data_IF_989082099948
#
_entry.id   IF_989082099948
#
_cell.length_a   1.000
_cell.length_b   1.000
_cell.length_c   1.000
_cell.angle_alpha   90.00
_cell.angle_beta   90.00
_cell.angle_gamma   90.00
#
_symmetry.space_group_name_H-M   'P 1'
#
loop_
_entity.id
_entity.type
_entity.pdbx_description
1 polymer ?
#
# COMPACT_ATOMS: atom_id res chain seq x y z
N UNK A 1 6.50 16.67 4.52
CA UNK A 1 6.75 15.70 4.00
C UNK A 1 6.77 14.49 4.80
N UNK A 2 5.78 13.43 4.17
CA UNK A 2 5.40 12.49 5.23
C UNK A 2 6.41 11.48 5.42
N UNK A 3 6.86 11.35 7.04
CA UNK A 3 7.69 10.43 7.20
C UNK A 3 7.38 8.80 7.11
N UNK A 4 8.06 8.13 6.57
CA UNK A 4 7.74 7.06 6.44
C UNK A 4 8.72 5.85 6.40
N UNK A 5 10.15 6.12 7.16
CA UNK A 5 10.96 5.25 7.82
C UNK A 5 10.50 4.20 8.64
N UNK A 6 10.42 3.10 8.80
CA UNK A 6 9.97 1.75 9.34
C UNK A 6 8.57 2.20 9.50
N UNK A 7 7.75 2.54 8.64
CA UNK A 7 6.56 2.68 9.07
C UNK A 7 5.47 1.34 7.86
N UNK A 8 4.16 1.21 7.79
CA UNK A 8 3.60 0.18 7.23
C UNK A 8 2.92 1.58 6.90
N UNK A 9 1.99 1.31 5.63
CA UNK A 9 1.06 2.32 5.13
C UNK A 9 0.23 1.08 4.29
N UNK A 10 -1.32 1.80 3.61
CA UNK A 10 -1.99 1.45 2.79
C UNK A 10 -2.32 2.27 1.48
N UNK A 11 -2.43 2.37 0.53
CA UNK A 11 -2.98 2.85 -0.56
C UNK A 11 -4.06 1.69 -0.83
N UNK A 12 -5.42 3.28 -0.55
CA UNK A 12 -6.91 2.31 -1.51
C UNK A 12 -7.43 3.38 -2.42
N UNK A 13 -8.11 2.90 -3.36
CA UNK A 13 -8.71 3.59 -4.41
C UNK A 13 -9.11 2.71 -5.73
N UNK A 14 -10.04 3.02 -6.22
CA UNK A 14 -10.31 2.45 -7.68
C UNK A 14 -9.24 2.78 -8.88
N UNK A 15 -9.49 2.05 -9.98
CA UNK A 15 -8.26 2.55 -10.85
C UNK A 15 -9.03 3.96 -11.42
N UNK A 16 -7.89 4.79 -12.22
CA UNK A 16 -7.63 6.00 -12.27
C UNK A 16 -7.46 7.06 -11.41
N UNK A 17 -7.73 6.51 -10.00
CA UNK A 17 -8.08 7.39 -8.86
C UNK A 17 -6.59 8.51 -8.39
N UNK A 18 -5.51 7.61 -8.85
CA UNK A 18 -4.23 8.26 -9.16
C UNK A 18 -2.95 7.88 -8.15
N UNK A 19 -3.49 6.82 -7.24
CA UNK A 19 -2.52 5.51 -6.39
C UNK A 19 -1.17 5.23 -7.11
N UNK A 20 -1.21 4.82 -8.32
CA UNK A 20 0.12 4.66 -8.91
C UNK A 20 0.68 6.23 -8.86
N UNK A 21 0.24 7.15 -9.28
CA UNK A 21 0.77 8.12 -9.13
C UNK A 21 1.47 8.98 -7.61
N UNK A 22 0.52 8.55 -6.69
CA UNK A 22 1.41 8.78 -5.28
C UNK A 22 2.41 7.56 -5.17
N UNK A 23 1.98 6.57 -5.49
CA UNK A 23 3.20 5.29 -5.20
C UNK A 23 4.44 5.82 -5.59
N UNK A 24 4.57 6.45 -6.59
CA UNK A 24 5.82 7.00 -7.41
C UNK A 24 6.07 7.93 -7.17
N UNK A 25 5.51 9.17 -6.50
CA UNK A 25 6.18 10.26 -5.90
C UNK A 25 6.68 9.81 -4.63
N UNK A 26 5.97 8.42 -3.98
CA UNK A 26 6.58 8.03 -2.64
C UNK A 26 7.85 7.48 -2.97
N UNK A 27 7.96 6.67 -3.65
CA UNK A 27 8.83 5.52 -4.21
C UNK A 27 10.12 6.54 -4.61
N UNK A 28 10.53 8.16 -5.21
CA UNK A 28 10.83 9.25 -5.76
C UNK A 28 11.72 9.39 -4.73
N UNK A 29 11.28 9.48 -3.10
CA UNK A 29 11.68 10.45 -2.26
C UNK A 29 12.49 9.01 -1.16
N UNK A 30 12.94 7.56 -1.73
CA UNK A 30 13.49 6.65 -1.52
C UNK A 30 14.88 6.59 -2.29
N UNK A 31 14.68 7.33 -3.46
CA UNK A 31 15.65 7.04 -4.62
C UNK A 31 15.80 5.68 -4.86
N UNK A 32 17.20 5.37 -5.43
CA UNK A 32 17.60 3.31 -5.56
C UNK A 32 16.92 3.06 -4.44
N UNK A 33 17.01 3.54 -2.90
CA UNK A 33 16.60 2.32 -1.90
C UNK A 33 14.82 2.42 -1.91
N UNK A 34 14.25 3.31 -3.11
CA UNK A 34 12.69 2.29 -3.06
C UNK A 34 12.81 1.46 -4.00
N UNK A 35 11.81 0.21 -3.85
CA UNK A 35 11.86 -1.18 -4.64
C UNK A 35 10.12 -0.98 -4.70
N UNK A 36 9.54 -1.87 -6.37
CA UNK A 36 8.37 -1.93 -6.12
C UNK A 36 7.89 -3.33 -6.43
N UNK A 37 6.92 -4.06 -6.34
CA UNK A 37 6.67 -5.55 -6.62
C UNK A 37 5.55 -5.20 -7.78
N UNK A 38 5.90 -4.70 -8.61
CA UNK A 38 4.67 -4.09 -10.23
C UNK A 38 4.05 -5.21 -10.48
N UNK A 39 3.00 -5.18 -10.52
CA UNK A 39 2.30 -6.33 -10.95
C UNK A 39 1.60 -6.08 -12.36
N UNK A 40 1.54 -4.75 -12.97
CA UNK A 40 0.71 -4.18 -13.97
C UNK A 40 1.84 -4.03 -14.87
N UNK A 41 3.09 -3.93 -14.73
CA UNK A 41 4.41 -3.29 -15.79
C UNK A 41 4.06 -1.88 -15.65
N UNK A 42 3.40 -1.14 -14.68
CA UNK A 42 3.22 0.24 -14.49
C UNK A 42 3.98 1.46 -13.84
N UNK A 43 5.35 0.77 -13.22
CA UNK A 43 6.59 0.93 -12.83
C UNK A 43 7.70 1.24 -13.32
N UNK A 44 7.92 1.42 -14.84
CA UNK A 44 8.93 1.85 -15.70
C UNK A 44 9.89 2.82 -15.46
N UNK A 45 10.88 2.77 -15.29
CA UNK A 45 12.25 3.79 -14.88
C UNK A 45 12.31 3.94 -13.04
N UNK A 46 11.62 2.64 -12.20
CA UNK A 46 12.25 2.40 -11.11
C UNK A 46 12.33 1.32 -10.51
N UNK A 47 12.59 1.16 -9.26
CA UNK A 47 13.67 -0.56 -9.09
C UNK A 47 12.43 -1.06 -8.88
N UNK A 48 12.43 -2.33 -9.86
CA UNK A 48 11.04 -3.02 -9.36
C UNK A 48 11.39 -4.52 -9.80
N UNK A 49 10.48 -5.45 -9.45
CA UNK A 49 9.60 -7.04 -10.05
C UNK A 49 8.88 -6.94 -10.16
N UNK A 50 8.64 -7.41 -11.36
CA UNK A 50 7.32 -7.55 -12.63
C UNK A 50 6.96 -8.98 -12.39
N UNK A 51 6.15 -9.33 -11.74
CA UNK A 51 5.46 -10.03 -11.26
C UNK A 51 4.76 -10.97 -12.86
N UNK A 52 5.08 -12.40 -12.87
CA UNK A 52 4.72 -13.35 -14.45
C UNK A 52 3.53 -13.51 -13.79
N UNK A 53 3.18 -14.26 -12.41
CA UNK A 53 1.53 -14.63 -12.13
C UNK A 53 0.87 -13.96 -11.49
N UNK A 54 0.35 -13.19 -12.22
CA UNK A 54 -0.87 -11.79 -11.73
C UNK A 54 -2.14 -12.58 -10.86
N UNK A 55 -1.86 -14.00 -10.60
CA UNK A 55 -3.33 -14.21 -9.56
C UNK A 55 -2.73 -14.87 -8.59
N UNK A 56 -3.72 -15.27 -7.92
CA UNK A 56 -3.11 -15.72 -6.18
C UNK A 56 -2.45 -17.04 -6.31
N UNK A 57 -2.38 -17.65 -7.46
CA UNK A 57 -1.33 -18.52 -7.49
C UNK A 57 0.09 -18.29 -7.89
N UNK A 58 0.98 -16.88 -7.95
CA UNK A 58 1.49 -16.52 -7.33
C UNK A 58 2.34 -16.07 -6.47
N UNK A 59 1.91 -16.39 -5.64
CA UNK A 59 2.49 -16.76 -3.96
C UNK A 59 4.03 -17.13 -3.86
N UNK A 60 4.52 -17.61 -3.93
CA UNK A 60 5.42 -18.34 -4.60
C UNK A 60 6.42 -17.75 -4.94
N UNK A 61 6.19 -16.89 -6.20
CA UNK A 61 7.07 -15.91 -6.76
C UNK A 61 6.72 -14.94 -6.37
N UNK A 62 5.75 -14.13 -5.48
CA UNK A 62 6.10 -13.15 -4.64
C UNK A 62 6.88 -13.48 -3.43
N UNK A 63 6.78 -14.19 -2.48
CA UNK A 63 8.34 -14.94 -1.36
C UNK A 63 8.76 -14.22 -2.41
N UNK A 64 9.64 -15.60 -3.55
CA UNK A 64 10.86 -15.17 -3.79
C UNK A 64 11.27 -14.52 -4.44
N UNK A 65 10.21 -13.09 -4.76
CA UNK A 65 10.93 -11.75 -4.99
C UNK A 65 11.25 -11.08 -3.98
N UNK A 66 10.14 -10.85 -3.01
CA UNK A 66 10.56 -10.19 -2.02
C UNK A 66 11.89 -10.82 -0.97
N UNK A 67 12.12 -11.98 -1.07
CA UNK A 67 13.72 -12.50 -0.09
C UNK A 67 14.33 -11.90 -1.27
N UNK A 68 14.40 -12.28 -2.62
CA UNK A 68 15.65 -11.74 -3.56
C UNK A 68 16.50 -10.13 -3.16
N UNK A 69 14.94 -9.17 -3.42
CA UNK A 69 14.81 -7.94 -3.49
C UNK A 69 15.75 -7.67 -2.05
N UNK A 70 15.31 -8.38 -0.42
CA UNK A 70 15.51 -7.94 0.08
C UNK A 70 17.26 -8.55 1.14
N UNK A 71 17.87 -9.73 0.46
CA UNK A 71 19.13 -9.89 0.46
C UNK A 71 19.87 -9.50 -0.25
N UNK A 72 19.69 -9.13 -1.50
CA UNK A 72 20.65 -8.62 -2.30
C UNK A 72 20.28 -6.79 -2.22
N UNK A 73 19.37 -6.24 -1.92
CA UNK A 73 19.47 -4.60 -2.49
C UNK A 73 19.50 -3.99 -1.14
N UNK A 74 18.71 -4.97 -0.02
CA UNK A 74 18.85 -3.88 1.46
C UNK A 74 17.30 -2.50 1.13
N UNK A 75 16.37 -2.73 0.76
CA UNK A 75 15.74 -1.58 -0.08
C UNK A 75 15.49 -0.85 1.79
N UNK A 76 15.19 0.77 1.14
CA UNK A 76 14.52 1.35 2.65
C UNK A 76 13.00 1.40 2.37
N UNK A 77 12.80 1.22 1.61
CA UNK A 77 11.07 1.12 1.00
C UNK A 77 11.23 -0.05 0.06
N UNK A 78 9.51 -1.29 0.34
CA UNK A 78 8.83 -2.13 -0.38
C UNK A 78 7.34 -1.70 -0.93
N UNK A 79 6.94 -1.10 -1.66
CA UNK A 79 5.74 -1.55 -2.68
C UNK A 79 5.30 -2.73 -2.92
N UNK A 80 4.18 -2.91 -2.38
CA UNK A 80 3.63 -4.41 -3.07
C UNK A 80 2.39 -3.23 -3.94
N UNK A 81 2.15 -3.60 -5.43
CA UNK A 81 1.11 -3.21 -6.05
C UNK A 81 0.20 -4.00 -6.31
N UNK A 82 -1.12 -3.60 -5.98
CA UNK A 82 -2.27 -4.41 -6.57
C UNK A 82 -2.36 -5.89 -5.68
N UNK A 83 -2.01 -5.50 -4.23
CA UNK A 83 -1.16 -6.72 -3.10
C UNK A 83 -2.25 -7.55 -2.77
N UNK A 84 -3.97 -7.14 -3.03
CA UNK A 84 -4.94 -8.01 -2.73
C UNK A 84 -5.00 -9.06 -3.42
N UNK A 85 -4.50 -9.28 -4.45
CA UNK A 85 -4.20 -10.53 -5.44
C UNK A 85 -3.51 -11.74 -4.68
N UNK A 86 -2.36 -11.27 -3.71
CA UNK A 86 -1.73 -12.49 -3.42
C UNK A 86 -1.94 -12.32 -1.61
N UNK A 87 -2.78 -11.26 -0.94
CA UNK A 87 -2.78 -10.89 0.54
C UNK A 87 -4.48 -10.31 0.44
N UNK A 88 -5.52 -11.76 0.17
CA UNK A 88 -6.48 -11.39 0.27
C UNK A 88 -7.33 -11.45 1.42
N UNK A 89 -8.71 -11.09 1.68
CA UNK A 89 -8.99 -11.56 3.22
C UNK A 89 -9.36 -12.77 3.56
N UNK A 90 -9.15 -12.92 4.88
CA UNK A 90 -9.39 -14.54 5.50
C UNK A 90 -8.78 -15.63 5.01
N UNK A 91 -7.46 -15.33 4.17
CA UNK A 91 -6.36 -16.37 4.19
C UNK A 91 -5.19 -16.11 4.36
N UNK A 92 -4.07 -16.97 4.98
CA UNK A 92 -2.87 -16.66 5.39
C UNK A 92 -2.45 -15.95 4.35
N UNK A 93 -1.17 -14.64 4.91
CA UNK A 93 -0.62 -13.91 4.44
C UNK A 93 0.42 -14.86 3.79
N UNK A 94 1.15 -14.81 2.53
CA UNK A 94 2.79 -15.25 2.09
C UNK A 94 3.32 -15.22 3.07
N UNK A 95 4.38 -16.00 3.29
CA UNK A 95 5.74 -15.53 3.97
C UNK A 95 6.23 -14.08 4.51
N UNK A 96 6.65 -13.99 3.32
CA UNK A 96 7.45 -13.22 3.45
C UNK A 96 6.75 -11.62 3.58
N UNK A 97 5.73 -11.64 3.18
CA UNK A 97 4.45 -10.46 3.53
C UNK A 97 4.15 -10.43 5.27
N UNK A 98 4.00 -12.19 5.60
CA UNK A 98 3.79 -12.01 7.07
C UNK A 98 5.13 -11.39 7.94
N UNK A 99 5.95 -12.21 7.38
CA UNK A 99 7.67 -11.25 7.72
C UNK A 99 7.86 -10.20 7.69
N UNK A 100 7.58 -9.40 6.64
CA UNK A 100 7.94 -8.25 6.58
C UNK A 100 6.50 -7.33 7.35
N UNK A 101 5.64 -7.56 7.79
CA UNK A 101 4.46 -7.10 8.37
C UNK A 101 4.73 -6.83 9.59
N UNK A 102 5.57 -8.63 10.16
CA UNK A 102 5.76 -8.01 11.80
C UNK A 102 7.54 -7.63 11.48
N UNK A 103 7.96 -7.69 11.19
CA UNK A 103 9.83 -7.48 11.13
C UNK A 103 9.84 -6.52 10.36
N UNK A 104 9.57 -5.82 9.79
CA UNK A 104 9.97 -4.15 9.18
C UNK A 104 10.72 -3.66 9.48
N UNK A 105 10.81 -3.57 11.09
CA UNK A 105 11.47 -2.72 11.76
C UNK A 105 13.12 -3.05 11.78
N UNK A 106 13.00 -4.38 12.17
CA UNK A 106 13.96 -4.63 12.48
C UNK A 106 15.12 -4.98 10.93
N UNK A 107 14.49 -4.90 10.16
CA UNK A 107 15.34 -4.82 8.45
C UNK A 107 15.60 -3.21 8.06
N UNK A 108 14.73 -2.04 9.06
CA UNK A 108 14.96 -0.95 8.57
C UNK A 108 14.14 -0.70 7.40
N UNK A 109 13.02 -1.39 7.41
CA UNK A 109 11.94 -1.13 6.21
C UNK A 109 10.93 -0.57 5.73
N UNK A 110 10.38 -0.02 5.16
CA UNK A 110 9.45 0.53 5.29
C UNK A 110 7.98 -0.16 4.18
N UNK A 111 6.85 -0.44 4.29
CA UNK A 111 6.44 -1.39 3.95
C UNK A 111 4.69 -0.68 3.35
N UNK A 112 4.53 -0.72 1.67
CA UNK A 112 3.46 -0.22 1.45
C UNK A 112 2.45 -1.40 0.65
N UNK A 113 1.08 -1.17 1.12
CA UNK A 113 0.45 -1.95 0.02
C UNK A 113 -0.67 -1.25 -0.12
N UNK A 114 -0.34 -1.36 -1.62
CA UNK A 114 -1.13 -0.83 -2.59
C UNK A 114 -2.80 -1.95 -2.99
N UNK A 115 -3.67 -1.49 -2.94
CA UNK A 115 -5.30 -2.47 -3.09
C UNK A 115 -6.36 -1.55 -3.81
N UNK A 116 -7.15 -2.07 -4.23
CA UNK A 116 -8.78 -0.91 -4.60
C UNK A 116 -9.41 -1.06 -3.92
N UNK A 117 -9.63 -1.77 -2.84
CA UNK A 117 -10.76 -1.58 -1.58
C UNK A 117 -10.03 -2.05 -0.20
N UNK A 118 -9.97 -1.23 0.90
CA UNK A 118 -9.59 -1.92 1.92
C UNK A 118 -10.06 -2.92 2.44
N UNK A 119 -11.55 -3.71 2.22
CA UNK A 119 -11.93 -4.71 2.39
C UNK A 119 -11.69 -6.12 1.52
N UNK A 120 -10.46 -5.54 0.76
CA UNK A 120 -9.91 -6.86 -0.32
C UNK A 120 -8.89 -7.19 -0.06
N UNK A 121 -8.41 -6.33 0.76
CA UNK A 121 -7.10 -6.36 1.40
C UNK A 121 -7.08 -7.47 2.91
N UNK A 122 -6.30 -7.92 3.19
CA UNK A 122 -5.90 -9.24 4.48
C UNK A 122 -6.11 -8.11 5.08
N UNK A 123 -6.94 -7.94 6.25
CA UNK A 123 -7.42 -7.35 7.32
C UNK A 123 -6.29 -6.86 8.50
N UNK A 124 -5.41 -7.78 8.49
CA UNK A 124 -3.75 -7.09 9.07
C UNK A 124 -2.68 -6.39 8.90
N UNK A 125 -2.46 -6.48 7.21
CA UNK A 125 -1.92 -5.28 6.71
C UNK A 125 -2.88 -3.75 6.99
N UNK A 126 -4.22 -3.76 6.80
CA UNK A 126 -4.60 -2.36 7.69
C UNK A 126 -4.61 -2.06 8.49
N UNK A 127 -5.17 -3.16 9.54
CA UNK A 127 -5.40 -2.48 10.31
C UNK A 127 -3.82 -2.47 11.44
N UNK A 128 -2.70 -2.90 11.27
CA UNK A 128 -1.38 -2.35 11.54
C UNK A 128 -1.10 -1.30 10.70
N UNK A 129 -1.34 -0.99 9.52
CA UNK A 129 -0.84 0.60 8.73
C UNK A 129 -0.65 1.27 9.32
N UNK A 130 0.14 1.85 9.96
CA UNK A 130 0.41 3.73 10.60
C UNK A 130 -0.12 4.73 10.04
N UNK A 131 -0.16 4.47 8.55
CA UNK A 131 -1.31 5.29 7.28
C UNK A 131 -1.87 4.88 6.38
N UNK A 132 -2.57 5.27 6.61
CA UNK A 132 -3.54 4.75 5.38
C UNK A 132 -3.71 6.30 4.88
N UNK A 133 -3.68 6.15 3.08
CA UNK A 133 -3.97 6.98 2.10
C UNK A 133 -5.26 6.32 1.46
N UNK A 134 -6.23 7.14 1.32
CA UNK A 134 -7.74 7.03 0.65
C UNK A 134 -7.74 7.31 -0.50
N UNK A 135 -8.12 7.28 -1.52
CA UNK A 135 -8.68 8.34 -2.38
C UNK A 135 -10.05 7.76 -2.48
N UNK A 136 -11.00 8.63 -3.20
CA UNK A 136 -12.54 8.94 -2.89
C UNK A 136 -12.91 7.22 -3.26
N UNK A 137 -13.67 6.46 -2.16
CA UNK A 137 -14.56 4.87 -2.29
C UNK A 137 -16.09 5.38 -1.89
N UNK A 138 -16.77 4.90 -2.82
CA UNK A 138 -18.29 5.22 -2.43
C UNK A 138 -19.57 3.65 -2.73
N UNK A 139 -18.13 2.77 -2.64
CA UNK A 139 -19.29 1.21 -2.11
C UNK A 139 -19.86 0.83 -0.95
N UNK A 140 -20.50 0.61 -0.95
CA UNK A 140 -21.38 0.60 0.41
C UNK A 140 -20.51 -0.35 1.59
N UNK A 141 -19.98 -1.53 1.27
CA UNK A 141 -18.85 -2.04 2.38
C UNK A 141 -17.77 -1.30 2.61
N UNK A 142 -17.04 -0.82 1.22
CA UNK A 142 -16.39 0.56 1.60
C UNK A 142 -16.49 1.29 2.97
N UNK A 143 -17.80 2.11 2.65
CA UNK A 143 -18.07 3.14 4.10
C UNK A 143 -18.25 2.36 5.01
N UNK A 144 -18.73 1.31 5.66
CA UNK A 144 -18.92 0.35 6.33
C UNK A 144 -17.68 0.08 7.23
N UNK A 145 -16.80 -0.33 6.64
CA UNK A 145 -15.21 -0.47 6.56
C UNK A 145 -14.32 0.78 7.18
N UNK A 146 -14.63 1.98 6.33
CA UNK A 146 -13.83 3.11 6.69
C UNK A 146 -14.82 4.27 7.80
N UNK A 147 -16.05 3.99 8.30
CA UNK A 147 -16.13 4.12 9.59
C UNK A 147 -15.76 3.49 10.73
N UNK A 148 -15.98 1.94 10.61
CA UNK A 148 -15.20 1.17 11.41
C UNK A 148 -13.82 1.34 12.15
N UNK A 149 -12.83 2.05 11.27
CA UNK A 149 -11.53 2.71 11.06
C UNK A 149 -11.56 3.54 11.85
N UNK A 150 -12.25 4.73 11.01
CA UNK A 150 -12.67 6.17 12.56
C UNK A 150 -14.03 6.54 11.98
N UNK A 151 -14.34 7.07 13.31
CA UNK A 151 -16.07 7.82 12.41
C UNK A 151 -15.88 8.93 11.42
N UNK A 152 -16.69 9.03 10.68
CA UNK A 152 -16.65 9.87 9.58
C UNK A 152 -15.94 10.13 8.99
N UNK A 153 -15.13 9.00 8.77
CA UNK A 153 -13.95 8.75 7.75
C UNK A 153 -14.65 8.72 6.23
N UNK A 154 -15.86 7.54 6.59
CA UNK A 154 -16.83 7.26 5.06
C UNK A 154 -16.93 8.60 4.48
N UNK A 155 -17.39 9.61 5.07
CA UNK A 155 -18.24 10.64 4.40
C UNK A 155 -17.01 11.30 4.34
N UNK A 156 -15.79 11.60 4.55
CA UNK A 156 -14.48 12.84 4.42
C UNK A 156 -14.07 11.90 2.98
N UNK A 157 -14.41 10.61 2.78
CA UNK A 157 -13.86 9.92 1.39
C UNK A 157 -14.35 10.18 0.44
N UNK A 158 -15.96 10.15 0.61
CA UNK A 158 -16.92 10.13 -0.41
C UNK A 158 -16.73 11.28 -1.19
N UNK A 159 -16.84 12.69 -0.61
CA UNK A 159 -16.58 13.87 -0.52
C UNK A 159 -15.65 14.19 -1.28
N UNK A 160 -14.40 13.54 -1.85
CA UNK A 160 -13.06 13.86 -1.72
C UNK A 160 -12.92 14.42 -3.59
N UNK A 161 -12.41 15.59 -3.42
CA UNK A 161 -12.21 15.98 -4.99
C UNK A 161 -11.56 15.38 -6.16
N UNK A 162 -11.55 15.37 -7.49
CA UNK A 162 -10.56 14.42 -8.17
C UNK A 162 -9.10 14.59 -7.78
N UNK A 163 -8.27 13.40 -7.77
CA UNK A 163 -7.24 13.18 -7.29
C UNK A 163 -6.39 13.74 -6.12
N UNK A 164 -7.63 14.03 -5.00
CA UNK A 164 -7.35 14.05 -3.61
C UNK A 164 -7.64 12.61 -2.59
N UNK A 165 -6.76 12.53 -1.79
CA UNK A 165 -7.13 11.68 -1.03
C UNK A 165 -6.75 11.74 0.46
N UNK A 166 -7.28 11.09 1.08
CA UNK A 166 -7.36 11.01 2.80
C UNK A 166 -5.99 10.70 3.10
N UNK A 167 -5.15 11.08 4.08
CA UNK A 167 -4.23 10.78 4.85
C UNK A 167 -5.12 10.84 6.39
N UNK A 168 -4.67 9.57 6.80
CA UNK A 168 -5.32 8.95 8.18
C UNK A 168 -3.51 8.86 8.57
N UNK A 169 -3.15 9.08 9.90
CA UNK A 169 -2.47 8.49 10.42
C UNK A 169 -2.68 8.04 12.42
N UNK A 170 -2.86 6.83 11.92
CA UNK A 170 -3.56 5.53 12.95
C UNK A 170 -2.94 6.05 14.23
N UNK A 171 -1.56 6.68 13.95
CA UNK A 171 -1.40 6.67 15.80
C UNK A 171 -1.77 8.04 15.93
N UNK A 172 -1.67 8.87 15.85
CA UNK A 172 -2.72 9.87 16.22
C UNK A 172 -3.99 10.14 15.89
N UNK A 173 -4.93 9.86 15.04
CA UNK A 173 -5.96 9.59 14.69
C UNK A 173 -5.92 11.33 13.99
N UNK A 174 -4.91 11.71 13.24
CA UNK A 174 -5.14 13.02 12.38
C UNK A 174 -5.76 12.14 10.98
N UNK A 175 -6.30 13.51 10.59
CA UNK A 175 -7.04 13.28 9.34
C UNK A 175 -6.71 14.01 8.52
N UNK A 176 -5.95 13.99 7.57
CA UNK A 176 -6.14 15.36 6.11
C UNK A 176 -6.36 14.59 4.92
N UNK A 177 -6.98 15.94 4.09
CA UNK A 177 -7.43 15.91 2.97
C UNK A 177 -6.06 16.68 2.11
N UNK A 178 -5.38 15.76 1.10
CA UNK A 178 -4.24 15.92 0.25
C UNK A 178 -4.43 15.64 -1.04
N UNK A 179 -3.60 16.17 -1.81
CA UNK A 179 -3.75 16.29 -3.44
C UNK A 179 -2.33 15.42 -3.39
N UNK A 180 -2.26 14.57 -4.73
CA UNK A 180 -1.39 14.20 -5.25
C UNK A 180 -0.51 15.00 -5.87
N UNK A 181 0.76 15.68 -5.30
CA UNK A 181 1.93 16.05 -5.71
C UNK A 181 1.93 15.87 -7.43
N UNK A 182 1.61 17.07 -8.03
CA UNK A 182 1.71 17.17 -9.49
C UNK A 182 2.70 16.93 -9.88
N UNK A 183 3.74 15.91 -10.67
CA UNK A 183 4.85 15.94 -11.00
C UNK A 183 5.59 17.06 -11.82
#
# INVERSE_FOLDING_TARGET
MIELTNKRFCIFGLQGSGKTTLAKYILRQFGDSGWVIDVLDEYAGFNRYVMQDRTITGRDELNAAISYILQKFHPKLLVIDEANRYCPPKKPLPEMVSYLNDFHRHDNVAIGFIARRPAQLHTDLVELAHYLFIFRLVGKNDKIYLDYLHAGLSEAVESLPPHSFIFYNRETGEIKVMKVPLS
#
